data_IF_363741066106
#
_entry.id   IF_363741066106
#
_cell.length_a   1.000
_cell.length_b   1.000
_cell.length_c   1.000
_cell.angle_alpha   90.00
_cell.angle_beta   90.00
_cell.angle_gamma   90.00
#
_symmetry.space_group_name_H-M   'P 1'
#
loop_
_entity.id
_entity.type
_entity.pdbx_description
1 polymer ?
#
# COMPACT_ATOMS: atom_id res chain seq x y z
N UNK A 1 32.80 -0.96 31.06
CA UNK A 1 33.64 -2.33 30.67
C UNK A 1 35.07 -2.44 31.06
N UNK A 2 36.15 -1.31 31.25
CA UNK A 2 36.89 -1.58 32.25
C UNK A 2 36.98 -1.47 33.66
N UNK A 3 35.74 -1.05 33.88
CA UNK A 3 35.44 -1.21 35.60
C UNK A 3 35.23 -2.87 35.93
N UNK A 4 34.25 -3.47 34.95
CA UNK A 4 34.70 -4.94 35.04
C UNK A 4 35.64 -5.95 35.20
N UNK A 5 36.52 -5.32 34.28
CA UNK A 5 38.20 -5.97 34.50
C UNK A 5 38.92 -5.30 35.56
N UNK A 6 38.64 -4.48 36.16
CA UNK A 6 39.48 -3.61 37.11
C UNK A 6 38.75 -4.21 38.25
N UNK A 7 37.50 -5.19 38.44
CA UNK A 7 36.79 -6.44 39.96
C UNK A 7 36.19 -4.44 40.52
N UNK A 8 35.90 -3.56 40.03
CA UNK A 8 35.22 -2.21 40.44
C UNK A 8 34.03 -2.11 41.15
N UNK A 9 33.40 -3.47 39.96
CA UNK A 9 32.36 -3.37 39.59
C UNK A 9 31.36 -4.56 40.03
N UNK A 10 30.52 -5.54 40.65
CA UNK A 10 30.28 -6.95 40.74
C UNK A 10 28.96 -6.91 39.88
N UNK A 11 28.09 -5.72 39.43
CA UNK A 11 27.16 -6.47 38.36
C UNK A 11 26.77 -4.80 37.74
N UNK A 12 25.97 -5.12 36.24
CA UNK A 12 25.24 -3.35 36.04
C UNK A 12 23.85 -3.86 36.25
N UNK A 13 23.46 -2.45 36.73
CA UNK A 13 22.31 -1.96 37.11
C UNK A 13 21.59 -1.90 35.22
N UNK A 14 22.33 -1.09 34.18
CA UNK A 14 21.79 -1.28 32.63
C UNK A 14 22.14 -2.43 32.05
N UNK A 15 21.08 -3.43 31.53
CA UNK A 15 21.45 -4.39 30.67
C UNK A 15 22.59 -3.65 29.37
N UNK A 16 23.14 -4.93 28.87
CA UNK A 16 24.13 -4.24 27.65
C UNK A 16 23.84 -5.46 26.49
N UNK A 17 24.28 -5.02 25.21
CA UNK A 17 24.11 -5.91 23.89
C UNK A 17 25.15 -7.34 24.10
N UNK A 18 24.82 -8.03 24.51
CA UNK A 18 25.22 -9.30 24.50
C UNK A 18 26.34 -9.49 23.37
N UNK A 19 27.67 -9.41 23.25
CA UNK A 19 28.34 -9.23 21.95
C UNK A 19 29.75 -9.95 22.39
N UNK A 20 30.05 -10.72 21.46
CA UNK A 20 31.38 -11.81 21.81
C UNK A 20 33.02 -10.86 21.91
N UNK A 21 32.81 -9.52 21.91
CA UNK A 21 33.93 -8.93 22.70
C UNK A 21 33.49 -8.37 23.59
N UNK A 22 32.40 -8.20 24.24
CA UNK A 22 32.24 -8.00 25.93
C UNK A 22 31.95 -9.53 26.61
N UNK A 23 31.83 -10.61 26.03
CA UNK A 23 31.69 -11.93 26.62
C UNK A 23 33.26 -12.20 27.09
N UNK A 24 34.50 -11.88 26.64
CA UNK A 24 35.27 -12.14 26.67
C UNK A 24 35.95 -11.42 28.00
N UNK A 25 35.31 -10.42 28.29
CA UNK A 25 35.58 -9.37 29.33
C UNK A 25 34.72 -9.52 30.60
N UNK A 26 33.23 -9.79 30.54
CA UNK A 26 32.55 -9.96 31.65
C UNK A 26 31.87 -11.08 31.10
N UNK A 27 30.87 -11.65 32.51
CA UNK A 27 30.12 -12.55 32.35
C UNK A 27 28.86 -12.19 31.81
N UNK A 28 27.41 -12.64 31.46
CA UNK A 28 26.24 -12.42 31.53
C UNK A 28 25.13 -13.33 32.64
N UNK A 29 24.65 -12.59 33.06
CA UNK A 29 23.51 -14.00 33.80
C UNK A 29 22.35 -14.18 33.14
N UNK A 30 21.44 -13.55 32.42
CA UNK A 30 20.57 -13.69 31.75
C UNK A 30 20.12 -12.84 30.31
N UNK A 31 19.48 -13.59 30.09
CA UNK A 31 18.89 -12.72 28.79
C UNK A 31 17.62 -11.61 29.70
N UNK A 32 17.52 -10.53 29.32
CA UNK A 32 16.30 -9.97 29.94
C UNK A 32 15.35 -9.47 28.50
N UNK A 33 15.35 -8.02 27.84
CA UNK A 33 14.90 -8.03 26.60
C UNK A 33 15.13 -7.96 25.51
N UNK A 34 14.50 -7.65 24.39
CA UNK A 34 15.29 -7.29 23.11
C UNK A 34 14.50 -6.63 22.73
N UNK A 35 15.68 -5.28 22.59
CA UNK A 35 15.70 -4.21 21.37
C UNK A 35 15.19 -4.90 20.20
N UNK A 36 14.23 -3.86 19.42
CA UNK A 36 14.11 -4.10 18.34
C UNK A 36 14.57 -2.85 17.16
N UNK A 37 15.41 -3.09 16.52
CA UNK A 37 15.37 -1.26 15.67
C UNK A 37 14.89 -2.27 14.25
N UNK A 38 14.14 -1.26 13.24
CA UNK A 38 13.93 -1.48 12.21
C UNK A 38 13.56 -0.20 11.84
N UNK A 39 13.63 0.10 10.32
CA UNK A 39 13.10 0.95 9.42
C UNK A 39 11.62 1.07 9.29
N UNK A 40 10.73 2.41 9.58
CA UNK A 40 9.56 2.88 9.63
C UNK A 40 9.40 3.36 8.20
N UNK A 41 8.45 3.12 8.01
CA UNK A 41 8.09 4.66 6.70
C UNK A 41 6.52 4.18 6.05
N UNK A 42 5.65 4.65 5.82
CA UNK A 42 4.55 5.14 5.05
C UNK A 42 4.26 5.03 3.90
N UNK A 43 3.53 3.38 3.44
CA UNK A 43 3.34 2.88 2.16
C UNK A 43 2.86 4.31 1.56
N UNK A 44 2.76 4.21 0.66
CA UNK A 44 2.00 5.29 -0.91
C UNK A 44 1.16 4.99 -0.60
N UNK A 45 -0.25 5.55 -1.42
CA UNK A 45 -1.42 5.46 -1.51
C UNK A 45 -1.42 4.61 -2.63
N UNK A 46 -2.32 3.49 -3.14
CA UNK A 46 -2.43 2.56 -4.60
C UNK A 46 -2.35 3.24 -5.73
N UNK A 47 -3.32 4.52 -5.43
CA UNK A 47 -3.42 4.98 -6.24
C UNK A 47 -2.32 5.66 -7.25
N UNK A 48 -1.02 6.08 -6.46
CA UNK A 48 0.13 6.78 -7.11
C UNK A 48 0.61 5.04 -7.83
N UNK A 49 0.70 4.05 -7.56
CA UNK A 49 1.39 3.09 -8.20
C UNK A 49 0.44 1.56 -9.18
N UNK A 50 -0.69 2.05 -8.86
CA UNK A 50 -1.45 1.15 -9.94
C UNK A 50 -2.47 2.25 -10.38
N UNK A 51 -2.85 0.97 -11.80
CA UNK A 51 -4.65 1.53 -12.07
C UNK A 51 -5.58 0.92 -11.29
N UNK A 52 -5.80 2.27 -9.99
CA UNK A 52 -7.04 1.78 -9.73
C UNK A 52 -8.36 1.49 -10.59
N UNK A 53 -8.69 2.20 -11.61
CA UNK A 53 -10.02 2.39 -12.27
C UNK A 53 -10.02 0.80 -12.65
N UNK A 54 -8.78 -0.01 -12.90
CA UNK A 54 -9.24 -1.44 -12.98
C UNK A 54 -9.16 -2.13 -12.55
N UNK A 55 -8.78 -2.43 -11.24
CA UNK A 55 -8.77 -2.79 -9.26
C UNK A 55 -9.84 -3.51 -9.03
N UNK A 56 -11.66 -2.62 -9.49
CA UNK A 56 -12.65 -2.68 -8.62
C UNK A 56 -13.18 -4.26 -8.56
N UNK A 57 -12.73 -4.49 -10.19
CA UNK A 57 -13.07 -6.32 -10.41
C UNK A 57 -12.10 -7.32 -10.85
N UNK A 58 -12.06 -8.35 -10.16
CA UNK A 58 -11.43 -9.63 -11.01
C UNK A 58 -11.50 -9.90 -12.24
N UNK A 59 -10.59 -10.42 -13.10
CA UNK A 59 -10.56 -10.60 -14.02
C UNK A 59 -11.98 -11.46 -14.96
N UNK A 60 -11.97 -12.64 -13.94
CA UNK A 60 -13.35 -13.02 -14.14
C UNK A 60 -14.85 -12.30 -14.12
N UNK A 61 -14.95 -11.36 -13.72
CA UNK A 61 -16.06 -10.41 -13.11
C UNK A 61 -15.78 -9.67 -14.57
N UNK A 62 -15.40 -8.92 -14.94
CA UNK A 62 -14.88 -8.32 -16.26
C UNK A 62 -15.43 -8.89 -17.52
N UNK A 63 -14.82 -10.55 -17.57
CA UNK A 63 -15.46 -11.11 -18.61
C UNK A 63 -16.89 -11.61 -18.58
N UNK A 64 -16.94 -11.74 -17.63
CA UNK A 64 -18.44 -11.70 -17.06
C UNK A 64 -19.50 -10.72 -17.57
N UNK A 65 -18.95 -9.83 -17.20
CA UNK A 65 -19.51 -8.47 -17.87
C UNK A 65 -19.66 -7.98 -19.06
N UNK A 66 -18.55 -8.43 -19.65
CA UNK A 66 -18.56 -8.37 -21.41
C UNK A 66 -19.54 -9.48 -21.77
N UNK A 67 -19.83 -10.58 -21.18
CA UNK A 67 -20.90 -11.80 -22.13
C UNK A 67 -22.39 -11.65 -21.46
N UNK A 68 -22.31 -10.52 -20.11
CA UNK A 68 -23.76 -9.50 -20.31
C UNK A 68 -24.32 -8.69 -21.22
N UNK A 69 -23.10 -7.89 -21.47
CA UNK A 69 -23.58 -7.04 -22.50
C UNK A 69 -23.83 -7.84 -23.86
N UNK A 70 -23.00 -8.41 -24.31
CA UNK A 70 -23.00 -9.50 -25.65
C UNK A 70 -24.13 -10.42 -25.71
N UNK A 71 -24.74 -10.91 -24.38
CA UNK A 71 -25.94 -11.68 -24.27
C UNK A 71 -27.15 -10.88 -24.11
N UNK A 72 -27.14 -9.54 -23.79
CA UNK A 72 -28.15 -8.99 -23.91
C UNK A 72 -28.67 -7.66 -25.02
N UNK A 73 -27.53 -7.83 -25.55
CA UNK A 73 -27.35 -7.26 -27.08
C UNK A 73 -27.98 -8.30 -27.99
N UNK A 74 -27.81 -9.18 -27.95
CA UNK A 74 -27.91 -10.15 -28.96
C UNK A 74 -29.85 -10.54 -28.49
N UNK A 75 -30.33 -10.62 -27.11
CA UNK A 75 -31.43 -10.70 -26.85
C UNK A 75 -32.29 -9.98 -27.84
N UNK A 76 -31.51 -8.39 -27.65
CA UNK A 76 -32.08 -7.18 -28.02
C UNK A 76 -32.50 -7.14 -29.38
N UNK A 77 -31.68 -7.55 -30.10
CA UNK A 77 -31.63 -7.66 -31.45
C UNK A 77 -32.52 -8.78 -31.87
N UNK A 78 -32.64 -10.13 -31.27
CA UNK A 78 -33.86 -11.18 -31.41
C UNK A 78 -35.03 -10.53 -31.38
N UNK A 79 -35.18 -10.14 -30.33
CA UNK A 79 -36.46 -9.40 -29.83
C UNK A 79 -37.34 -7.97 -30.94
N UNK A 80 -35.84 -7.64 -31.82
CA UNK A 80 -36.99 -6.60 -32.96
C UNK A 80 -36.79 -7.69 -34.23
N UNK A 81 -35.81 -8.43 -34.57
CA UNK A 81 -36.29 -9.28 -35.27
C UNK A 81 -37.22 -10.64 -35.37
N UNK A 82 -37.89 -10.71 -34.19
CA UNK A 82 -39.06 -11.41 -34.08
C UNK A 82 -40.41 -10.55 -34.15
N UNK A 83 -40.27 -9.18 -33.97
CA UNK A 83 -41.00 -8.40 -33.79
C UNK A 83 -41.33 -7.53 -35.11
N UNK A 84 -41.52 -7.66 -36.00
CA UNK A 84 -41.29 -6.94 -37.62
C UNK A 84 -42.35 -5.86 -37.69
N UNK A 85 -42.87 -5.51 -36.71
CA UNK A 85 -44.14 -3.95 -36.94
C UNK A 85 -43.72 -3.14 -35.77
N UNK A 86 -43.23 -2.09 -36.16
CA UNK A 86 -42.61 -0.21 -35.28
C UNK A 86 -41.91 -0.57 -34.70
N UNK A 87 -40.28 -0.30 -35.17
CA UNK A 87 -39.44 0.11 -34.63
C UNK A 87 -38.89 0.70 -35.81
N UNK A 88 -38.44 2.45 -35.07
CA UNK A 88 -37.42 3.57 -35.48
C UNK A 88 -36.35 2.94 -34.83
N UNK A 89 -35.95 2.25 -34.81
CA UNK A 89 -34.39 1.32 -34.32
C UNK A 89 -33.44 0.80 -35.14
N UNK A 90 -33.00 0.76 -35.43
CA UNK A 90 -31.42 0.14 -35.98
C UNK A 90 -30.93 -0.33 -35.08
N UNK A 91 -30.41 -1.75 -35.85
CA UNK A 91 -29.18 -2.92 -34.72
C UNK A 91 -28.46 -2.05 -34.21
N UNK A 92 -27.90 -1.02 -34.57
CA UNK A 92 -26.32 -0.50 -34.10
C UNK A 92 -27.30 0.13 -32.78
N UNK A 93 -28.40 1.19 -32.87
CA UNK A 93 -29.18 1.90 -31.72
C UNK A 93 -29.08 0.69 -30.36
N UNK A 94 -29.35 -0.59 -30.50
CA UNK A 94 -29.31 -1.88 -29.99
C UNK A 94 -28.25 -1.98 -28.92
N UNK A 95 -26.87 -1.89 -29.84
CA UNK A 95 -25.19 -1.98 -29.09
C UNK A 95 -25.10 -0.44 -28.35
N UNK A 96 -25.55 0.86 -28.63
CA UNK A 96 -25.54 2.52 -28.34
C UNK A 96 -26.70 2.18 -27.03
N UNK A 97 -27.66 1.73 -26.71
CA UNK A 97 -29.34 1.41 -25.85
C UNK A 97 -28.46 0.67 -24.40
N UNK A 98 -27.67 -0.85 -25.03
CA UNK A 98 -27.09 -1.76 -23.87
C UNK A 98 -25.81 -1.03 -23.23
N UNK A 99 -24.86 -0.18 -24.27
CA UNK A 99 -23.98 1.00 -23.72
C UNK A 99 -24.34 1.96 -22.58
N UNK A 100 -25.27 2.45 -22.98
CA UNK A 100 -26.03 3.56 -22.42
C UNK A 100 -26.33 2.95 -21.19
N UNK A 101 -27.02 1.53 -20.84
CA UNK A 101 -27.64 1.51 -20.15
C UNK A 101 -26.37 1.03 -18.87
N UNK A 102 -25.25 0.21 -19.26
CA UNK A 102 -24.02 -0.03 -18.05
C UNK A 102 -23.35 1.62 -17.76
N UNK A 103 -23.58 2.88 -18.53
CA UNK A 103 -22.95 3.81 -18.11
C UNK A 103 -24.15 4.63 -17.60
N UNK A 104 -25.46 3.76 -17.07
CA UNK A 104 -26.63 4.73 -16.00
C UNK A 104 -26.99 5.97 -17.17
N UNK A 105 -26.90 5.53 -18.52
CA UNK A 105 -27.83 6.40 -18.96
C UNK A 105 -29.07 6.14 -19.64
N UNK A 106 -30.27 6.83 -19.33
CA UNK A 106 -31.62 6.16 -19.98
C UNK A 106 -31.49 6.31 -21.35
N UNK A 107 -32.22 5.89 -22.31
CA UNK A 107 -32.43 5.78 -24.17
C UNK A 107 -34.09 6.52 -23.99
N UNK A 108 -34.10 6.80 -24.96
CA UNK A 108 -35.01 7.73 -25.88
C UNK A 108 -36.22 7.04 -26.26
N UNK A 109 -35.90 5.92 -26.68
CA UNK A 109 -37.42 5.27 -27.34
C UNK A 109 -37.84 4.70 -26.51
N UNK A 110 -39.09 4.72 -26.64
CA UNK A 110 -40.12 3.67 -26.34
C UNK A 110 -40.50 2.27 -26.68
N UNK A 111 -40.23 1.61 -25.65
CA UNK A 111 -40.44 0.01 -25.97
C UNK A 111 -41.88 -0.48 -25.92
N UNK A 112 -42.92 -0.69 -26.78
CA UNK A 112 -43.93 -1.33 -26.83
C UNK A 112 -44.51 -2.87 -25.77
N UNK A 113 -43.45 -3.13 -26.28
CA UNK A 113 -43.86 -4.73 -26.25
C UNK A 113 -43.50 -5.05 -24.58
N UNK A 114 -44.23 -6.09 -23.99
CA UNK A 114 -44.11 -6.39 -22.79
C UNK A 114 -42.64 -6.63 -22.11
N UNK A 115 -42.28 -7.98 -23.38
CA UNK A 115 -40.92 -8.93 -23.50
C UNK A 115 -40.11 -7.67 -23.29
N UNK A 116 -39.87 -6.64 -23.81
CA UNK A 116 -38.69 -5.54 -23.81
C UNK A 116 -38.29 -4.87 -23.29
N UNK A 117 -39.24 -4.45 -22.31
CA UNK A 117 -39.41 -4.05 -21.08
C UNK A 117 -39.56 -4.65 -19.89
N UNK A 118 -39.06 -5.96 -20.12
CA UNK A 118 -38.76 -6.87 -18.80
C UNK A 118 -37.78 -7.10 -19.30
N UNK A 119 -36.83 -6.95 -20.36
CA UNK A 119 -35.39 -6.86 -20.82
C UNK A 119 -34.79 -5.93 -20.60
N UNK A 120 -35.00 -4.57 -20.47
CA UNK A 120 -34.62 -3.37 -20.07
C UNK A 120 -34.54 -3.10 -18.99
N UNK A 121 -36.08 -3.14 -18.25
CA UNK A 121 -36.03 -3.61 -16.59
C UNK A 121 -34.76 -4.03 -15.89
N UNK A 122 -34.55 -5.52 -16.30
CA UNK A 122 -33.89 -6.75 -15.65
C UNK A 122 -32.39 -6.13 -15.60
N UNK A 123 -32.04 -5.44 -17.68
CA UNK A 123 -30.23 -4.79 -17.93
C UNK A 123 -30.43 -3.66 -16.73
N UNK A 124 -31.17 -2.58 -16.82
CA UNK A 124 -31.27 -1.99 -15.40
C UNK A 124 -31.11 -2.16 -14.22
N UNK A 125 -31.67 -2.96 -13.90
CA UNK A 125 -31.17 -3.54 -12.37
C UNK A 125 -29.90 -4.18 -12.46
N UNK A 126 -29.43 -4.36 -13.04
CA UNK A 126 -28.39 -5.65 -13.48
C UNK A 126 -26.96 -4.77 -13.24
N UNK A 127 -27.22 -4.12 -13.76
CA UNK A 127 -25.96 -2.68 -14.81
C UNK A 127 -26.23 -1.36 -12.84
N UNK A 128 -27.20 -1.33 -12.38
CA UNK A 128 -27.48 -0.49 -11.02
C UNK A 128 -26.43 -1.32 -10.09
N UNK A 129 -26.70 -2.45 -10.35
CA UNK A 129 -25.88 -3.41 -9.02
C UNK A 129 -24.76 -3.57 -9.27
N UNK A 130 -24.05 -3.74 -10.61
CA UNK A 130 -22.21 -3.53 -11.01
C UNK A 130 -21.72 -2.25 -10.87
N UNK A 131 -22.71 -1.27 -10.91
CA UNK A 131 -22.33 0.64 -10.80
C UNK A 131 -22.26 0.05 -9.61
N UNK A 132 -23.10 0.16 -8.38
CA UNK A 132 -22.98 0.41 -7.42
C UNK A 132 -21.83 -0.02 -6.34
N UNK A 133 -21.44 -1.58 -6.63
CA UNK A 133 -20.26 -2.25 -6.21
C UNK A 133 -18.93 -1.65 -6.89
N UNK A 134 -18.97 -1.53 -8.35
CA UNK A 134 -18.01 -0.80 -8.95
C UNK A 134 -17.23 0.46 -8.32
N UNK A 135 -18.92 1.25 -8.13
CA UNK A 135 -18.36 2.77 -7.01
C UNK A 135 -17.90 2.48 -5.16
N UNK A 136 -18.88 1.62 -4.65
CA UNK A 136 -18.10 1.03 -3.23
C UNK A 136 -16.55 0.91 -3.39
N UNK A 137 -16.03 -0.08 -4.55
CA UNK A 137 -14.73 -0.18 -4.42
C UNK A 137 -13.81 0.49 -4.49
N UNK A 138 -14.84 1.18 -5.51
CA UNK A 138 -13.23 2.59 -6.00
C UNK A 138 -12.45 3.46 -4.67
N UNK A 139 -13.94 3.27 -4.12
CA UNK A 139 -13.62 4.40 -2.77
C UNK A 139 -12.85 3.83 -2.21
N UNK A 140 -12.82 2.29 -1.68
CA UNK A 140 -12.51 1.62 -0.66
C UNK A 140 -10.98 1.33 -1.15
N UNK A 141 -10.63 1.15 -2.40
CA UNK A 141 -9.33 1.17 -3.17
C UNK A 141 -8.59 2.58 -2.83
N UNK A 142 -9.54 3.93 -2.96
CA UNK A 142 -8.52 4.72 -2.97
C UNK A 142 -7.78 5.15 -1.26
N UNK A 143 -8.47 4.50 -0.52
CA UNK A 143 -8.70 4.85 0.98
C UNK A 143 -7.32 3.54 1.20
N UNK A 144 -7.10 2.49 0.45
CA UNK A 144 -6.40 1.50 0.91
C UNK A 144 -4.95 2.03 0.99
N UNK A 145 -3.82 1.39 1.52
CA UNK A 145 -2.54 1.75 1.42
C UNK A 145 -2.00 0.67 0.32
N UNK A 146 -1.15 0.93 -0.60
CA UNK A 146 -0.39 -0.05 -1.27
C UNK A 146 0.17 -1.13 -0.88
N UNK A 147 0.30 -2.20 -1.26
CA UNK A 147 1.30 -3.25 -0.96
C UNK A 147 2.48 -3.66 -1.38
N UNK A 148 2.99 -2.55 -1.89
CA UNK A 148 4.02 -2.12 -3.32
C UNK A 148 5.30 -2.48 -2.44
N UNK A 149 5.75 -2.43 -1.09
CA UNK A 149 7.02 -2.03 -0.78
C UNK A 149 7.20 -3.02 0.89
N UNK A 150 7.56 -4.55 0.70
CA UNK A 150 7.06 -5.44 1.40
C UNK A 150 8.93 -5.87 2.04
N UNK A 151 9.62 -5.57 0.94
CA UNK A 151 11.20 -6.47 1.94
C UNK A 151 11.89 -5.46 2.03
N UNK A 152 13.25 -5.24 2.17
CA UNK A 152 14.25 -4.84 2.11
C UNK A 152 14.91 -4.28 0.81
N UNK A 153 14.71 -5.12 -0.48
CA UNK A 153 15.57 -4.99 -1.58
C UNK A 153 13.93 -4.32 -2.05
N UNK A 154 12.88 -4.43 -1.60
CA UNK A 154 12.22 -3.40 -2.62
C UNK A 154 12.54 -2.08 -2.15
N UNK A 155 12.36 -1.88 -0.86
CA UNK A 155 12.61 -0.29 0.12
C UNK A 155 14.12 0.28 -0.64
N UNK A 156 15.21 -0.70 -0.75
CA UNK A 156 16.46 -0.15 -2.01
C UNK A 156 16.13 0.38 -3.15
N UNK A 157 15.17 -0.18 -3.52
CA UNK A 157 15.13 0.38 -5.25
C UNK A 157 13.73 1.09 -4.87
N UNK A 158 13.02 1.19 -4.12
CA UNK A 158 11.86 2.37 -3.73
C UNK A 158 12.51 3.86 -4.29
N UNK A 159 11.82 5.13 -4.53
CA UNK A 159 12.08 6.56 -4.30
C UNK A 159 12.52 6.76 -2.74
N UNK A 160 12.20 6.12 -1.83
CA UNK A 160 12.25 6.60 -0.35
C UNK A 160 13.32 6.86 0.18
N UNK A 161 13.46 8.22 0.53
CA UNK A 161 14.88 8.46 1.08
C UNK A 161 14.60 7.77 2.54
N UNK A 162 16.07 7.52 2.88
CA UNK A 162 16.60 7.02 4.39
C UNK A 162 17.34 7.75 5.23
N UNK A 163 16.56 7.84 6.61
CA UNK A 163 17.22 8.34 7.93
C UNK A 163 17.69 7.65 8.50
N UNK A 164 18.33 7.28 9.38
CA UNK A 164 18.90 6.86 10.72
C UNK A 164 18.96 7.38 12.32
N UNK A 165 18.37 6.71 12.84
CA UNK A 165 18.62 7.31 14.52
C UNK A 165 20.10 7.33 14.69
N UNK A 166 20.17 8.54 15.15
CA UNK A 166 21.61 9.10 15.86
C UNK A 166 22.17 7.77 17.23
N UNK A 167 22.53 7.09 16.77
CA UNK A 167 22.41 6.21 17.97
C UNK A 167 24.46 5.14 17.65
N UNK A 168 25.31 4.92 18.26
CA UNK A 168 26.39 4.33 18.39
C UNK A 168 26.42 2.93 17.60
N UNK A 169 25.44 2.14 17.69
CA UNK A 169 24.97 0.35 17.61
C UNK A 169 24.89 0.60 16.28
N UNK A 170 23.90 2.14 15.59
CA UNK A 170 23.15 1.50 14.31
C UNK A 170 24.39 1.93 13.29
N UNK A 171 25.32 2.47 13.72
CA UNK A 171 26.91 2.91 12.97
C UNK A 171 27.90 1.42 12.66
N UNK A 172 28.13 0.70 13.48
CA UNK A 172 28.26 -0.34 13.72
C UNK A 172 27.56 -1.63 12.86
N UNK A 173 26.88 -2.07 13.93
CA UNK A 173 25.70 -3.05 12.96
C UNK A 173 25.27 -2.91 10.92
N UNK A 174 25.48 -1.71 11.12
CA UNK A 174 25.00 -1.78 9.37
C UNK A 174 26.66 -2.18 8.54
N UNK A 175 27.76 -1.79 9.40
CA UNK A 175 28.80 -1.65 8.59
C UNK A 175 29.36 -3.23 9.02
N UNK A 176 28.90 -4.46 10.27
CA UNK A 176 29.11 -5.11 10.31
C UNK A 176 28.39 -6.42 9.84
N UNK A 177 27.31 -6.07 9.36
CA UNK A 177 26.29 -6.70 8.85
C UNK A 177 26.73 -7.49 8.11
N UNK A 178 26.27 -8.82 7.69
CA UNK A 178 26.69 -9.96 6.93
C UNK A 178 25.53 -9.64 5.83
N UNK A 179 24.35 -9.65 5.66
CA UNK A 179 23.13 -10.16 4.87
C UNK A 179 23.38 -9.23 3.45
N UNK A 180 23.11 -9.45 2.05
CA UNK A 180 23.66 -9.16 0.91
C UNK A 180 22.71 -7.91 0.74
N UNK A 181 21.29 -7.98 1.48
CA UNK A 181 20.35 -6.58 0.95
C UNK A 181 19.90 -5.50 2.26
N UNK A 182 20.93 -5.89 2.81
CA UNK A 182 20.98 -4.82 3.93
C UNK A 182 22.53 -3.95 3.89
N UNK A 183 23.09 -4.63 3.26
CA UNK A 183 24.43 -4.38 2.75
C UNK A 183 24.46 -3.33 1.41
N UNK A 184 23.52 -3.78 0.27
CA UNK A 184 22.78 -3.03 -0.75
C UNK A 184 22.34 -1.77 0.01
N UNK A 185 21.40 -1.67 0.84
CA UNK A 185 20.57 -1.05 0.97
C UNK A 185 21.74 0.30 1.89
N UNK A 186 22.65 -0.38 2.81
CA UNK A 186 24.10 0.64 3.20
C UNK A 186 24.35 1.16 2.45
N UNK A 187 25.11 1.18 0.75
CA UNK A 187 25.72 1.44 0.05
C UNK A 187 25.06 2.22 -0.28
N UNK A 188 23.52 1.67 -1.18
CA UNK A 188 23.01 2.45 -1.91
C UNK A 188 21.88 3.98 -1.52
N UNK A 189 22.02 4.04 -0.22
CA UNK A 189 20.96 4.84 0.44
C UNK A 189 21.63 5.38 1.51
N UNK A 190 22.23 5.08 2.55
CA UNK A 190 23.05 5.51 3.39
C UNK A 190 24.26 6.44 3.44
N UNK A 191 25.17 5.28 2.98
CA UNK A 191 26.69 5.31 3.02
C UNK A 191 26.92 6.84 2.11
N UNK A 192 25.82 7.44 0.94
CA UNK A 192 25.75 8.14 -0.51
C UNK A 192 25.61 9.36 0.33
N UNK A 193 25.25 9.70 1.43
CA UNK A 193 24.85 10.72 2.47
C UNK A 193 25.58 10.68 3.55
N UNK A 194 26.53 10.49 4.13
CA UNK A 194 27.31 10.07 5.02
C UNK A 194 26.78 10.39 6.59
N UNK A 195 27.22 11.35 7.41
CA UNK A 195 26.93 11.64 8.50
C UNK A 195 25.31 13.00 8.53
N UNK A 196 25.08 13.18 7.43
CA UNK A 196 23.54 14.19 7.61
C UNK A 196 22.19 12.89 7.63
N UNK A 197 22.43 11.83 7.75
CA UNK A 197 21.74 10.61 7.60
C UNK A 197 21.46 10.43 9.12
N UNK A 198 21.70 10.62 9.82
CA UNK A 198 21.87 10.37 11.19
C UNK A 198 21.14 11.75 11.78
N UNK A 199 19.76 11.29 12.60
CA UNK A 199 19.46 12.61 13.04
C UNK A 199 18.38 11.62 14.55
N UNK A 200 17.76 13.25 15.05
CA UNK A 200 17.32 12.50 16.50
C UNK A 200 15.77 11.60 15.92
N UNK A 201 15.15 10.65 17.04
CA UNK A 201 13.95 10.05 16.45
C UNK A 201 12.73 11.46 16.13
N UNK A 202 12.47 12.65 17.00
CA UNK A 202 11.57 13.50 16.78
C UNK A 202 11.52 14.33 15.32
N UNK A 203 12.99 14.51 14.78
CA UNK A 203 13.23 14.68 13.20
C UNK A 203 13.03 13.88 12.52
N UNK A 204 13.02 12.68 12.48
CA UNK A 204 13.40 11.57 11.21
C UNK A 204 11.72 10.86 11.26
N UNK A 205 10.81 10.89 12.55
CA UNK A 205 9.60 10.88 12.61
C UNK A 205 8.63 11.79 12.21
N UNK A 206 8.54 13.23 12.33
CA UNK A 206 8.29 14.07 11.81
C UNK A 206 8.96 14.18 10.00
N UNK A 207 9.83 13.94 9.52
CA UNK A 207 10.27 13.89 8.50
C UNK A 207 9.50 12.55 7.49
N UNK A 208 9.45 11.17 8.04
CA UNK A 208 8.73 10.02 7.71
C UNK A 208 7.40 10.56 7.93
N UNK A 209 6.01 11.17 8.45
CA UNK A 209 5.44 11.59 8.66
C UNK A 209 4.79 12.63 7.28
N UNK A 210 5.52 13.81 6.70
CA UNK A 210 5.44 14.66 6.16
C UNK A 210 5.73 14.36 4.38
N UNK A 211 6.75 13.60 4.59
CA UNK A 211 7.42 13.05 3.48
C UNK A 211 8.01 11.71 2.61
N UNK A 212 8.31 11.34 1.62
CA UNK A 212 8.59 10.48 0.89
C UNK A 212 10.21 10.05 1.65
N UNK A 213 9.87 9.45 2.84
CA UNK A 213 10.75 9.22 4.08
C UNK A 213 10.69 8.07 4.46
N UNK A 214 11.99 7.23 4.70
CA UNK A 214 11.54 5.82 5.52
C UNK A 214 12.89 5.98 6.27
N UNK A 215 12.66 5.86 7.98
CA UNK A 215 13.49 6.25 9.17
C UNK A 215 13.72 4.98 9.94
N UNK A 216 14.96 4.82 9.89
CA UNK A 216 15.56 3.42 10.76
C UNK A 216 15.05 4.28 12.39
N UNK A 217 14.60 3.27 13.50
CA UNK A 217 14.83 3.93 14.77
C UNK A 217 14.52 2.98 15.63
N UNK A 218 14.92 2.56 17.16
CA UNK A 218 14.32 1.50 17.76
C UNK A 218 12.60 1.54 17.88
N UNK A 219 12.25 0.18 17.64
CA UNK A 219 10.77 0.13 17.44
C UNK A 219 9.85 0.88 18.29
N UNK A 220 9.90 0.49 19.96
CA UNK A 220 9.72 0.93 20.73
C UNK A 220 9.39 2.66 20.76
N UNK A 221 10.53 3.29 20.89
CA UNK A 221 10.48 4.78 20.43
C UNK A 221 9.54 5.08 19.26
N UNK A 222 9.78 4.55 18.31
CA UNK A 222 8.97 5.07 16.95
C UNK A 222 7.45 4.76 17.33
N UNK A 223 7.41 3.78 18.33
CA UNK A 223 5.52 3.36 18.26
C UNK A 223 4.87 4.47 19.75
N UNK A 224 5.74 4.65 20.57
CA UNK A 224 5.62 5.74 21.14
C UNK A 224 5.43 7.19 20.77
N UNK A 225 6.15 7.18 19.90
CA UNK A 225 6.22 8.70 18.92
C UNK A 225 5.09 9.06 18.33
N UNK A 226 4.55 7.72 17.22
CA UNK A 226 3.65 7.43 16.82
C UNK A 226 2.17 7.63 17.44
N UNK A 227 2.37 6.60 18.67
CA UNK A 227 1.08 6.88 19.33
C UNK A 227 0.44 7.73 19.60
N UNK A 228 1.53 9.02 19.92
CA UNK A 228 1.40 9.96 20.68
C UNK A 228 0.85 11.54 19.66
N UNK A 229 1.64 11.34 18.68
CA UNK A 229 1.63 12.60 17.48
C UNK A 229 0.77 11.88 15.55
N UNK A 230 0.54 10.58 15.82
CA UNK A 230 -0.02 10.56 14.16
C UNK A 230 -1.39 10.31 14.29
N UNK A 231 -2.10 10.88 13.30
CA UNK A 231 -3.85 10.39 13.03
C UNK A 231 -4.00 8.61 12.81
N UNK A 232 -5.21 8.44 12.96
CA UNK A 232 -5.52 6.87 12.46
C UNK A 232 -4.92 6.75 10.95
N UNK A 233 -5.32 7.71 10.17
CA UNK A 233 -4.93 7.23 8.57
C UNK A 233 -3.90 7.18 8.56
N UNK A 234 -2.82 8.28 8.66
CA UNK A 234 -1.45 7.89 9.07
C UNK A 234 -0.79 6.57 9.60
N UNK A 235 -1.29 6.10 10.73
CA UNK A 235 -1.08 4.64 11.93
C UNK A 235 -1.29 3.49 10.71
N UNK A 236 -2.59 3.66 9.55
CA UNK A 236 -2.97 2.49 8.50
C UNK A 236 -2.02 1.82 7.83
N UNK A 237 -1.39 3.28 6.89
CA UNK A 237 -0.23 3.18 6.23
C UNK A 237 1.12 2.90 6.75
N UNK A 238 1.25 2.51 8.27
CA UNK A 238 2.88 2.59 8.49
C UNK A 238 2.90 1.13 8.22
N UNK A 239 4.53 0.43 7.55
CA UNK A 239 4.80 -0.21 7.63
C UNK A 239 6.34 -0.43 8.58
N UNK A 240 6.60 -1.32 9.07
CA UNK A 240 8.31 -1.77 9.66
C UNK A 240 9.15 -2.75 8.80
N UNK A 241 10.63 -2.56 8.39
CA UNK A 241 10.90 -3.46 8.27
C UNK A 241 12.52 -3.74 8.99
N UNK A 242 12.60 -4.69 9.36
CA UNK A 242 14.00 -5.15 10.24
C UNK A 242 15.01 -5.45 9.38
N UNK A 243 16.57 -4.28 9.75
CA UNK A 243 17.77 -4.20 8.63
C UNK A 243 18.46 -5.42 8.90
N UNK A 244 18.34 -5.87 10.09
CA UNK A 244 19.02 -6.60 10.78
C UNK A 244 18.67 -6.88 12.40
N UNK A 245 18.91 -7.78 13.07
CA UNK A 245 18.90 -8.32 14.40
C UNK A 245 19.49 -8.12 15.29
N UNK A 246 19.68 -7.41 16.56
CA UNK A 246 19.93 -6.45 17.49
C UNK A 246 20.40 -7.76 18.53
N UNK A 247 21.44 -8.05 19.15
CA UNK A 247 21.81 -9.18 19.82
C UNK A 247 20.68 -8.59 21.24
N UNK A 248 20.56 -9.61 21.59
CA UNK A 248 19.67 -10.08 23.39
C UNK A 248 20.83 -8.47 24.16
N UNK A 249 19.94 -8.06 25.29
CA UNK A 249 20.67 -7.42 26.16
C UNK A 249 20.41 -8.40 26.87
N UNK A 250 21.25 -8.12 27.89
CA UNK A 250 21.52 -9.16 29.66
C UNK A 250 22.37 -8.47 30.61
N UNK A 251 22.46 -8.47 31.48
CA UNK A 251 22.64 -7.79 33.01
C UNK A 251 24.12 -8.52 32.89
N UNK A 252 25.25 -7.48 32.89
CA UNK A 252 26.53 -7.63 32.78
C UNK A 252 26.99 -7.96 34.38
N UNK A 253 28.22 -9.02 34.53
CA UNK A 253 28.44 -9.29 36.02
C UNK A 253 30.36 -9.49 35.86
N UNK A 254 30.92 -8.93 36.97
CA UNK A 254 32.13 -9.52 37.13
C UNK A 254 32.49 -11.09 36.48
N UNK A 255 33.69 -11.19 35.96
CA UNK A 255 34.02 -12.60 35.79
C UNK A 255 34.08 -13.10 37.10
N UNK A 256 33.66 -14.32 37.17
CA UNK A 256 33.53 -15.48 38.26
C UNK A 256 32.55 -15.06 39.59
N UNK A 257 31.10 -14.17 39.39
CA UNK A 257 30.00 -13.73 40.22
C UNK A 257 30.18 -14.86 41.22
N UNK A 258 30.18 -14.69 42.30
CA UNK A 258 29.49 -15.50 43.33
C UNK A 258 27.74 -15.76 43.15
N UNK A 259 26.81 -14.55 42.92
CA UNK A 259 25.71 -15.05 43.13
C UNK A 259 25.07 -15.28 41.75
N UNK A 260 26.03 -15.24 41.14
CA UNK A 260 25.35 -15.51 39.44
C UNK A 260 24.45 -16.71 39.20
N UNK A 261 24.24 -17.73 39.86
CA UNK A 261 23.55 -18.70 39.81
C UNK A 261 22.18 -18.90 40.64
N UNK A 262 22.05 -18.11 42.16
CA UNK A 262 21.05 -17.33 42.13
C UNK A 262 20.24 -16.46 41.61
N UNK A 263 21.35 -15.57 40.81
CA UNK A 263 20.15 -14.27 40.09
C UNK A 263 19.60 -15.09 38.92
N UNK A 264 20.27 -15.92 38.39
CA UNK A 264 19.79 -16.88 36.84
C UNK A 264 18.73 -17.51 37.16
N UNK A 265 18.82 -18.20 38.41
CA UNK A 265 17.86 -18.65 38.82
C UNK A 265 16.18 -18.18 38.89
N UNK A 266 16.45 -16.85 39.89
CA UNK A 266 15.25 -16.29 39.80
C UNK A 266 14.91 -15.27 38.74
N UNK A 267 15.52 -15.20 38.26
CA UNK A 267 15.20 -14.27 36.58
C UNK A 267 14.54 -15.37 35.62
N UNK A 268 15.09 -16.00 35.75
CA UNK A 268 14.65 -17.11 34.52
C UNK A 268 13.34 -17.95 35.49
N UNK A 269 13.15 -17.61 36.27
CA UNK A 269 11.54 -18.15 37.24
C UNK A 269 10.80 -16.56 36.61
N UNK A 270 11.36 -15.52 37.05
CA UNK A 270 10.53 -14.62 36.16
C UNK A 270 9.80 -14.92 35.06
N UNK A 271 10.71 -15.00 34.51
CA UNK A 271 10.19 -15.13 32.86
C UNK A 271 9.44 -16.13 32.61
N UNK A 272 9.60 -17.93 33.38
CA UNK A 272 8.74 -18.69 33.29
C UNK A 272 7.77 -18.36 33.52
N UNK A 273 7.31 -17.94 34.56
CA UNK A 273 5.84 -17.27 35.29
C UNK A 273 4.91 -16.25 34.64
N UNK A 274 5.67 -15.74 33.54
CA UNK A 274 5.30 -14.50 32.70
C UNK A 274 5.54 -13.11 33.59
N UNK A 275 6.38 -12.92 34.58
CA UNK A 275 6.19 -11.63 34.92
C UNK A 275 6.91 -10.64 34.06
N UNK A 276 8.67 -11.52 33.11
CA UNK A 276 9.31 -10.20 32.44
C UNK A 276 8.16 -10.12 31.14
N UNK A 277 7.43 -11.23 30.54
CA UNK A 277 6.43 -10.39 29.33
C UNK A 277 5.34 -9.32 29.85
N UNK A 278 5.02 -9.70 31.12
CA UNK A 278 4.37 -8.36 32.00
C UNK A 278 4.90 -7.08 32.08
N UNK A 279 5.72 -6.96 32.45
CA UNK A 279 6.81 -5.93 32.50
C UNK A 279 7.35 -5.10 31.28
N UNK A 280 7.64 -6.01 30.09
CA UNK A 280 7.15 -6.23 28.86
C UNK A 280 6.01 -5.19 28.11
N UNK A 281 5.25 -5.64 28.49
CA UNK A 281 3.63 -4.83 27.95
C UNK A 281 3.43 -3.50 28.57
N UNK A 282 3.68 -3.34 29.67
CA UNK A 282 3.88 -2.61 30.23
C UNK A 282 4.48 -1.32 30.41
N UNK A 283 5.66 -1.63 30.03
CA UNK A 283 6.90 -0.66 29.45
C UNK A 283 7.04 -0.05 27.87
N UNK A 284 6.85 -1.03 27.30
CA UNK A 284 7.36 -1.07 26.49
C UNK A 284 6.18 -1.20 25.25
N UNK A 285 5.86 0.58 24.15
CA UNK A 285 5.41 0.32 23.53
C UNK A 285 4.59 -0.28 22.44
N UNK A 286 3.43 -1.08 22.27
CA UNK A 286 2.77 -2.01 21.72
C UNK A 286 3.14 -1.26 20.00
N UNK A 287 2.79 -1.98 19.02
CA UNK A 287 3.01 -1.53 18.04
C UNK A 287 0.97 -1.11 17.62
N UNK A 288 1.24 0.68 17.48
CA UNK A 288 -0.23 0.99 17.12
C UNK A 288 -0.85 0.24 16.20
N UNK A 289 -2.51 0.10 16.59
CA UNK A 289 -3.17 -0.67 15.77
C UNK A 289 -3.44 0.34 15.11
N UNK A 290 -4.03 0.26 13.32
CA UNK A 290 -4.78 1.34 13.12
C UNK A 290 -6.08 1.06 12.94
N UNK A 291 -7.30 1.59 14.38
CA UNK A 291 -8.46 1.39 14.90
C UNK A 291 -9.52 1.69 13.93
N UNK A 292 -9.45 0.92 12.57
CA UNK A 292 -11.10 1.05 11.82
C UNK A 292 -9.97 0.80 10.73
N UNK A 293 -10.40 -0.29 9.98
CA UNK A 293 -10.05 -0.96 8.63
C UNK A 293 -10.52 0.02 7.44
N UNK A 294 -11.05 1.06 7.41
CA UNK A 294 -11.57 2.45 6.59
C UNK A 294 -10.61 3.09 7.10
N UNK A 295 -9.46 3.61 6.82
CA UNK A 295 -8.70 4.88 7.14
C UNK A 295 -9.70 5.59 6.90
N UNK A 296 -9.60 7.12 7.87
CA UNK A 296 -10.52 8.34 7.74
C UNK A 296 -10.39 8.99 6.12
N UNK A 297 -11.52 9.46 6.31
CA UNK A 297 -11.34 10.03 4.71
C UNK A 297 -10.39 10.99 4.05
N UNK A 298 -9.97 10.11 3.72
CA UNK A 298 -8.53 10.85 2.91
C UNK A 298 -8.55 12.12 1.63
N UNK A 299 -8.58 12.94 1.07
CA UNK A 299 -9.05 14.19 0.64
C UNK A 299 -8.50 13.68 -0.72
N UNK A 300 -8.84 13.07 -1.99
CA UNK A 300 -8.42 12.33 -3.40
C UNK A 300 -8.19 13.77 -4.12
N UNK A 301 -7.05 13.67 -4.37
CA UNK A 301 -6.54 14.73 -5.60
C UNK A 301 -6.29 14.76 -6.68
N UNK A 302 -6.15 15.45 -7.52
CA UNK A 302 -5.90 15.40 -9.37
C UNK A 302 -5.13 14.29 -9.47
N UNK A 303 -4.27 14.25 -9.15
CA UNK A 303 -2.92 13.34 -8.84
C UNK A 303 -3.56 11.52 -9.36
N UNK A 304 -4.66 11.50 -8.49
CA UNK A 304 -4.79 10.04 -7.99
C UNK A 304 -6.04 9.68 -9.01
N UNK A 305 -6.62 10.57 -10.03
CA UNK A 305 -7.58 10.29 -11.37
C UNK A 305 -7.05 10.78 -12.29
N UNK A 306 -5.63 10.15 -12.52
CA UNK A 306 -4.46 10.72 -13.67
C UNK A 306 -5.16 9.80 -14.99
N UNK A 307 -5.66 8.62 -14.55
CA UNK A 307 -5.48 7.28 -15.03
C UNK A 307 -7.33 7.95 -16.09
N UNK A 308 -8.03 8.13 -15.77
CA UNK A 308 -9.76 8.47 -15.55
C UNK A 308 -9.49 9.58 -16.58
N UNK A 309 -8.81 10.72 -16.73
CA UNK A 309 -8.33 12.18 -16.99
C UNK A 309 -7.68 11.60 -18.35
N UNK A 310 -6.74 10.77 -18.51
CA UNK A 310 -6.04 10.56 -19.36
C UNK A 310 -7.09 9.54 -20.55
N UNK A 311 -7.70 8.63 -20.28
CA UNK A 311 -8.67 7.80 -20.58
C UNK A 311 -9.92 8.93 -21.22
N UNK A 312 -10.55 10.02 -20.95
CA UNK A 312 -11.55 10.86 -21.12
C UNK A 312 -10.57 11.66 -22.07
N UNK A 313 -9.48 12.04 -22.16
CA UNK A 313 -9.02 13.08 -22.95
C UNK A 313 -8.75 12.11 -24.19
N UNK A 314 -8.40 10.88 -24.14
CA UNK A 314 -8.18 9.78 -25.26
C UNK A 314 -9.44 9.72 -25.92
N UNK A 315 -10.61 9.84 -24.98
CA UNK A 315 -12.03 9.50 -26.07
C UNK A 315 -12.58 10.84 -26.92
N UNK A 316 -12.32 11.78 -26.09
CA UNK A 316 -12.43 13.41 -27.29
C UNK A 316 -11.41 12.90 -28.34
N UNK A 317 -9.97 12.99 -28.75
CA UNK A 317 -9.55 13.07 -29.34
C UNK A 317 -9.84 11.86 -30.41
N UNK A 318 -10.31 10.38 -30.39
CA UNK A 318 -11.06 9.81 -30.89
C UNK A 318 -12.03 9.93 -31.40
N UNK A 319 -13.10 10.41 -30.79
CA UNK A 319 -14.11 11.14 -31.24
C UNK A 319 -14.27 11.68 -32.37
N UNK A 320 -12.83 13.17 -32.07
CA UNK A 320 -13.02 14.29 -33.63
C UNK A 320 -12.32 13.27 -34.21
N UNK A 321 -11.47 12.57 -34.74
CA UNK A 321 -10.86 11.44 -35.60
C UNK A 321 -11.85 11.05 -36.25
N UNK A 322 -12.58 10.18 -35.73
CA UNK A 322 -13.74 9.71 -35.96
C UNK A 322 -14.68 10.61 -37.14
N UNK A 323 -15.18 11.88 -36.65
CA UNK A 323 -15.88 12.84 -37.56
C UNK A 323 -15.06 13.79 -38.69
N UNK A 324 -13.89 13.55 -38.16
CA UNK A 324 -12.67 14.13 -39.17
C UNK A 324 -12.64 12.87 -40.27
N UNK A 325 -13.05 11.33 -39.85
CA UNK A 325 -12.77 10.61 -40.86
C UNK A 325 -14.31 10.44 -42.03
N UNK A 326 -15.06 10.66 -41.25
CA UNK A 326 -16.83 11.05 -41.87
C UNK A 326 -16.81 12.01 -42.63
N UNK A 327 -16.29 13.05 -42.38
CA UNK A 327 -16.20 14.47 -43.42
C UNK A 327 -15.25 14.03 -44.16
N UNK A 328 -14.70 13.91 -44.70
CA UNK A 328 -13.63 13.20 -45.64
C UNK A 328 -13.86 11.92 -46.31
N UNK A 329 -14.72 11.18 -45.99
CA UNK A 329 -15.37 10.11 -46.57
C UNK A 329 -16.54 10.53 -47.28
N UNK A 330 -17.54 11.76 -46.70
CA UNK A 330 -18.23 12.61 -47.37
C UNK A 330 -18.00 13.29 -48.17
N UNK A 331 -17.23 13.80 -48.20
CA UNK A 331 -16.63 15.16 -49.24
C UNK A 331 -15.95 14.29 -50.64
N UNK A 332 -15.25 13.19 -50.42
CA UNK A 332 -14.99 11.99 -51.12
C UNK A 332 -16.29 11.44 -52.18
N UNK A 333 -17.47 11.28 -51.24
CA UNK A 333 -18.11 10.60 -51.81
C UNK A 333 -19.12 11.50 -52.57
N UNK A 334 -19.36 12.86 -52.24
CA UNK A 334 -19.69 14.32 -53.20
C UNK A 334 -19.13 14.73 -54.22
N UNK A 335 -17.68 14.79 -53.92
CA UNK A 335 -16.83 14.42 -55.03
C UNK A 335 -16.84 13.67 -56.63
N UNK A 336 -17.03 12.50 -56.10
CA UNK A 336 -17.32 11.48 -57.23
C UNK A 336 -18.43 11.35 -57.73
N UNK A 337 -19.86 12.00 -56.83
CA UNK A 337 -21.23 11.81 -57.88
C UNK A 337 -21.32 12.99 -58.41
N UNK A 338 -20.57 14.43 -58.24
CA UNK A 338 -20.59 15.21 -59.06
C UNK A 338 -19.91 15.13 -60.45
N UNK A 339 -19.01 14.27 -60.25
CA UNK A 339 -17.85 13.80 -62.10
C UNK A 339 -19.40 12.62 -63.07
N UNK A 340 -20.04 11.66 -61.90
CA UNK A 340 -20.50 11.47 -62.58
C UNK A 340 -21.98 11.66 -63.17
N UNK A 341 -22.53 13.31 -62.96
CA UNK A 341 -23.37 13.86 -63.59
C UNK A 341 -22.83 14.74 -65.04
N UNK A 342 -21.64 14.74 -64.45
CA UNK A 342 -20.72 15.77 -66.09
C UNK A 342 -20.62 14.81 -67.28
N UNK A 343 -20.96 13.58 -67.04
CA UNK A 343 -20.96 12.03 -68.01
C UNK A 343 -22.47 12.14 -68.37
#
# INVERSE_FOLDING_TARGET
MGRFQRYELDFGQMAIFMRLDRIALCDFIVETYRIRAGIMFRQPPLSAVGNIFAMPFENDVWISVVILIVFTTLIFILELLFYPFRHDMDYWDCAIFVWGAICQQGFYVNIANRSGRIVVFTTFVATLFLFTSFSANIVALLQSPSKSIQTLGDLTQSPLEIGVQDTVYNKIYFNESTDPVTKLLYHKKIASKGESVYMRPIMGMEKMRTGLFAYQVELQAGYQIISDTFNEPEKCGLKDLEAFQLPIIAIPTRKNFPYKELFRRQLRWQREIGLMNREERKWFPQKPKCEGGVGGFISVGISECRYALLMFAFGIILSILVLCVELMIRNSILHITEIHYQL
#
